data_IF_354279912200
#
_entry.id   IF_354279912200
#
_cell.length_a   1.000
_cell.length_b   1.000
_cell.length_c   1.000
_cell.angle_alpha   90.00
_cell.angle_beta   90.00
_cell.angle_gamma   90.00
#
_symmetry.space_group_name_H-M   'P 1'
#
loop_
_entity.id
_entity.type
_entity.pdbx_description
1 polymer ?
#
# COMPACT_ATOMS: atom_id res chain seq x y z
N UNK A 1 -1.97 3.49 23.82
CA UNK A 1 -2.85 4.09 22.99
C UNK A 1 -3.89 3.22 23.16
N UNK A 2 -5.25 3.38 23.46
CA UNK A 2 -6.38 2.49 22.97
C UNK A 2 -6.86 3.22 21.29
N UNK A 3 -7.13 2.09 20.53
CA UNK A 3 -7.79 2.88 19.48
C UNK A 3 -8.88 2.32 19.00
N UNK A 4 -10.25 2.61 19.01
CA UNK A 4 -11.66 2.47 18.42
C UNK A 4 -11.92 2.14 17.39
N UNK A 5 -12.68 1.06 17.15
CA UNK A 5 -12.71 0.99 15.63
C UNK A 5 -14.09 1.40 15.16
N UNK A 6 -13.99 2.73 13.95
CA UNK A 6 -14.88 3.10 13.35
C UNK A 6 -15.46 2.68 12.58
N UNK A 7 -14.58 2.58 11.38
CA UNK A 7 -14.77 1.84 9.95
C UNK A 7 -15.18 0.38 9.93
N UNK A 8 -13.95 -0.06 10.40
CA UNK A 8 -13.72 -1.40 10.30
C UNK A 8 -13.95 -2.06 11.20
N UNK A 9 -14.60 -3.47 10.92
CA UNK A 9 -14.41 -4.62 11.50
C UNK A 9 -13.34 -6.02 11.85
N UNK A 10 -13.75 -6.79 13.47
CA UNK A 10 -12.36 -7.11 13.55
C UNK A 10 -12.26 -8.04 12.53
N UNK A 11 -11.40 -9.19 12.24
CA UNK A 11 -11.18 -10.43 11.40
C UNK A 11 -11.71 -10.03 9.90
N UNK A 12 -12.21 -8.43 9.16
CA UNK A 12 -12.68 -8.33 8.29
C UNK A 12 -11.32 -7.61 7.54
N UNK A 13 -11.44 -7.74 5.89
CA UNK A 13 -10.37 -6.67 5.29
C UNK A 13 -11.05 -5.47 5.82
N UNK A 14 -10.27 -4.59 5.76
CA UNK A 14 -10.39 -3.28 5.58
C UNK A 14 -11.09 -2.99 4.35
N UNK A 15 -10.79 -3.33 3.29
CA UNK A 15 -11.22 -3.24 1.87
C UNK A 15 -12.67 -3.92 1.14
N UNK A 16 -12.99 -4.55 2.46
CA UNK A 16 -13.90 -5.57 1.85
C UNK A 16 -15.15 -5.00 1.25
N UNK A 17 -15.88 -3.80 1.85
CA UNK A 17 -17.01 -3.13 1.07
C UNK A 17 -16.18 -1.96 0.29
N UNK A 18 -15.24 -2.06 0.04
CA UNK A 18 -14.69 -1.30 -1.25
C UNK A 18 -14.84 -2.17 -2.39
N UNK A 19 -15.21 -1.25 -3.52
CA UNK A 19 -15.24 -2.02 -5.14
C UNK A 19 -14.39 -1.36 -5.54
N UNK A 20 -13.56 -1.78 -6.07
CA UNK A 20 -12.07 -1.90 -7.17
C UNK A 20 -12.02 -1.91 -8.75
N UNK A 21 -11.56 -1.14 -9.19
CA UNK A 21 -11.78 -0.66 -10.66
C UNK A 21 -10.21 -0.74 -11.04
N UNK A 22 -9.97 -0.83 -12.31
CA UNK A 22 -8.90 -1.38 -13.25
C UNK A 22 -8.62 0.23 -14.18
N UNK A 23 -7.57 1.15 -14.18
CA UNK A 23 -7.94 2.08 -14.82
C UNK A 23 -6.56 2.43 -15.77
N UNK A 24 -6.46 3.42 -16.42
CA UNK A 24 -4.90 3.60 -17.39
C UNK A 24 -4.51 5.32 -16.52
N UNK A 25 -3.47 5.40 -15.91
CA UNK A 25 -2.64 6.43 -15.92
C UNK A 25 -1.89 6.84 -17.65
N UNK A 26 -2.35 7.89 -17.91
CA UNK A 26 -1.38 8.04 -19.30
C UNK A 26 -1.32 10.08 -19.17
N UNK A 27 -0.01 10.30 -19.51
CA UNK A 27 0.32 11.84 -20.42
C UNK A 27 0.82 12.08 -21.42
N UNK A 28 0.20 13.03 -22.08
CA UNK A 28 0.32 12.89 -23.35
C UNK A 28 0.54 14.61 -23.80
N UNK A 29 1.63 14.79 -24.12
CA UNK A 29 2.27 16.03 -25.19
C UNK A 29 1.22 16.58 -25.97
N UNK A 30 1.14 17.84 -25.93
CA UNK A 30 0.21 18.63 -26.90
C UNK A 30 -0.07 18.10 -28.45
N UNK A 31 0.83 17.25 -28.76
CA UNK A 31 1.37 16.58 -30.07
C UNK A 31 0.38 15.56 -30.00
N UNK A 32 0.12 14.64 -28.70
CA UNK A 32 -0.59 13.94 -29.17
C UNK A 32 0.31 12.42 -28.68
N UNK A 33 1.56 12.77 -28.48
CA UNK A 33 2.61 11.60 -28.17
C UNK A 33 2.51 11.35 -26.44
N UNK A 34 2.78 10.40 -26.31
CA UNK A 34 2.54 9.48 -24.97
C UNK A 34 3.80 9.88 -24.21
N UNK A 35 3.83 10.59 -23.08
CA UNK A 35 4.83 10.79 -22.38
C UNK A 35 5.06 9.74 -21.31
N UNK A 36 3.63 9.41 -20.64
CA UNK A 36 4.16 8.05 -19.57
C UNK A 36 2.69 7.28 -19.79
N UNK A 37 2.57 6.04 -19.92
CA UNK A 37 1.43 4.96 -19.55
C UNK A 37 1.61 4.19 -18.36
N UNK A 38 0.56 3.88 -17.67
CA UNK A 38 0.57 2.63 -16.84
C UNK A 38 -0.84 2.48 -16.63
N UNK A 39 -1.12 1.02 -17.02
CA UNK A 39 -2.10 0.42 -17.92
C UNK A 39 -2.30 -0.81 -16.65
N UNK A 40 -3.83 -0.72 -16.34
CA UNK A 40 -4.12 -1.95 -15.39
C UNK A 40 -4.21 -1.46 -14.16
N UNK A 41 -3.51 -0.38 -13.45
CA UNK A 41 -3.53 0.11 -12.16
C UNK A 41 -5.11 -0.36 -11.43
N UNK A 42 -5.33 -0.62 -10.25
CA UNK A 42 -6.41 -1.21 -9.45
C UNK A 42 -6.23 -0.04 -8.96
N UNK A 43 -7.41 0.86 -8.42
CA UNK A 43 -7.89 2.13 -7.56
C UNK A 43 -9.25 1.63 -7.06
N UNK A 44 -9.71 2.73 -5.87
CA UNK A 44 -11.18 2.17 -5.75
C UNK A 44 -11.89 3.14 -6.66
N UNK A 45 -13.08 2.39 -7.06
CA UNK A 45 -14.09 2.82 -8.04
C UNK A 45 -14.68 4.29 -7.58
N UNK A 46 -14.75 4.56 -6.52
CA UNK A 46 -15.25 5.63 -6.01
C UNK A 46 -14.34 7.07 -6.33
N UNK A 47 -12.35 6.61 -6.62
CA UNK A 47 -11.45 7.82 -7.05
C UNK A 47 -12.06 8.60 -8.68
N UNK A 48 -11.62 9.41 -8.25
CA UNK A 48 -11.43 10.57 -9.48
C UNK A 48 -9.88 9.70 -10.23
N UNK A 49 -10.03 10.34 -11.79
CA UNK A 49 -9.76 9.81 -12.70
C UNK A 49 -7.96 10.76 -12.38
N UNK A 50 -8.17 12.03 -11.94
CA UNK A 50 -7.06 12.81 -11.67
C UNK A 50 -6.19 11.79 -10.45
N UNK A 51 -6.89 11.39 -9.17
CA UNK A 51 -5.96 11.18 -7.99
C UNK A 51 -5.49 9.94 -8.51
N UNK A 52 -6.11 9.01 -9.49
CA UNK A 52 -5.57 7.68 -10.27
C UNK A 52 -4.56 8.08 -10.44
N UNK A 53 -4.64 8.83 -11.45
CA UNK A 53 -3.19 10.26 -12.76
C UNK A 53 -1.95 10.40 -11.07
N UNK A 54 -2.07 10.76 -10.27
CA UNK A 54 -1.68 11.29 -9.08
C UNK A 54 -0.85 10.68 -8.57
N UNK A 55 -1.79 9.13 -7.84
CA UNK A 55 -0.93 8.16 -7.44
C UNK A 55 0.02 7.20 -8.43
N UNK A 56 -0.39 7.15 -9.62
CA UNK A 56 0.81 6.33 -10.54
C UNK A 56 1.55 7.35 -11.08
N UNK A 57 1.67 8.65 -10.75
CA UNK A 57 3.02 8.97 -11.69
C UNK A 57 3.28 9.56 -10.41
N UNK A 58 3.16 9.64 -9.15
CA UNK A 58 3.89 10.25 -7.89
C UNK A 58 3.86 9.12 -6.81
N UNK A 59 3.01 8.79 -6.15
CA UNK A 59 3.38 8.04 -5.54
C UNK A 59 3.56 6.17 -5.27
N UNK A 60 3.31 5.90 -6.76
CA UNK A 60 3.45 4.30 -6.81
C UNK A 60 4.99 4.42 -6.87
N UNK A 61 5.35 3.42 -6.61
CA UNK A 61 7.28 3.23 -6.02
C UNK A 61 7.60 2.29 -8.04
N UNK A 62 8.16 3.01 -9.00
CA UNK A 62 8.63 2.90 -10.39
C UNK A 62 8.86 1.56 -10.24
N UNK A 63 9.83 1.03 -10.03
CA UNK A 63 10.56 0.16 -10.27
C UNK A 63 11.66 -0.55 -8.99
N UNK A 64 11.67 -2.23 -8.64
CA UNK A 64 12.46 -1.88 -7.85
C UNK A 64 11.91 -3.13 -6.81
N UNK A 65 10.70 -3.31 -6.94
CA UNK A 65 9.77 -4.01 -5.82
C UNK A 65 10.14 -5.57 -5.97
N UNK A 66 10.41 -6.26 -5.64
CA UNK A 66 10.58 -7.63 -5.67
C UNK A 66 9.25 -8.39 -5.70
N UNK A 67 9.01 -9.27 -6.68
CA UNK A 67 7.56 -10.19 -6.98
C UNK A 67 8.03 -11.06 -5.97
N UNK A 68 8.94 -11.34 -5.41
CA UNK A 68 8.40 -12.30 -4.23
C UNK A 68 8.87 -11.64 -3.15
N UNK A 69 8.67 -12.25 -2.08
CA UNK A 69 8.63 -11.29 -1.27
C UNK A 69 8.42 -12.34 -0.08
N UNK A 70 10.02 -12.38 1.42
CA UNK A 70 9.59 -13.24 2.10
C UNK A 70 9.70 -12.30 3.61
N UNK A 71 8.55 -12.72 4.66
CA UNK A 71 8.83 -12.27 5.87
C UNK A 71 9.95 -12.25 6.93
N UNK A 72 10.34 -11.25 7.53
CA UNK A 72 11.64 -10.60 8.26
C UNK A 72 10.81 -11.67 9.67
N UNK A 73 11.18 -12.47 10.51
CA UNK A 73 11.28 -13.03 11.30
C UNK A 73 11.70 -11.81 12.58
N UNK A 74 10.72 -11.21 13.37
CA UNK A 74 10.85 -10.39 14.36
C UNK A 74 10.08 -10.46 15.67
N UNK A 75 11.23 -11.66 16.53
CA UNK A 75 10.18 -12.32 17.60
C UNK A 75 9.49 -11.31 18.62
N UNK A 76 9.93 -9.69 19.27
CA UNK A 76 9.00 -8.99 19.28
C UNK A 76 8.06 -7.87 18.78
N UNK A 77 8.07 -8.43 17.43
CA UNK A 77 6.50 -8.09 16.78
C UNK A 77 5.45 -9.23 16.32
N UNK A 78 4.40 -8.36 15.91
CA UNK A 78 3.22 -9.66 15.89
C UNK A 78 3.39 -10.08 14.65
N UNK A 79 3.34 -11.24 14.13
CA UNK A 79 3.71 -12.16 12.65
C UNK A 79 3.37 -11.04 11.29
N UNK A 80 2.01 -10.81 11.90
CA UNK A 80 1.26 -10.12 10.82
C UNK A 80 1.58 -8.57 10.66
N UNK A 81 2.53 -8.21 11.59
CA UNK A 81 3.34 -6.98 11.29
C UNK A 81 4.36 -6.84 10.87
N UNK A 82 5.26 -8.00 10.26
CA UNK A 82 6.46 -8.51 10.18
C UNK A 82 7.10 -7.89 8.98
N UNK A 83 7.97 -6.94 8.52
CA UNK A 83 8.53 -6.87 7.47
C UNK A 83 8.70 -7.40 6.31
N UNK A 84 8.39 -7.13 5.27
CA UNK A 84 9.17 -8.04 4.14
C UNK A 84 10.27 -7.70 3.65
N UNK A 85 11.29 -8.75 3.14
CA UNK A 85 12.36 -8.15 2.35
C UNK A 85 12.21 -9.04 0.58
N UNK A 86 12.99 -8.90 0.05
CA UNK A 86 13.33 -10.01 -1.21
C UNK A 86 13.68 -11.15 -0.86
N UNK A 87 12.98 -11.90 -1.69
CA UNK A 87 13.33 -13.68 -1.25
C UNK A 87 14.00 -14.17 -2.87
N UNK A 88 15.27 -13.42 -2.65
CA UNK A 88 16.21 -13.84 -3.48
C UNK A 88 15.81 -15.44 -4.22
N UNK A 89 15.86 -16.57 -2.79
CA UNK A 89 15.74 -17.98 -3.95
C UNK A 89 14.66 -18.33 -4.30
N UNK A 90 13.54 -17.71 -4.12
CA UNK A 90 12.23 -17.16 -4.91
C UNK A 90 12.53 -17.07 -6.35
N UNK A 91 13.04 -15.86 -5.84
CA UNK A 91 13.63 -14.34 -7.19
C UNK A 91 13.78 -15.04 -8.20
N UNK A 92 14.79 -16.46 -8.20
CA UNK A 92 16.11 -16.82 -8.65
C UNK A 92 15.07 -17.90 -9.96
N UNK A 93 14.01 -18.28 -9.29
CA UNK A 93 13.02 -19.15 -9.91
C UNK A 93 11.92 -17.96 -10.82
N UNK A 94 11.59 -17.05 -10.68
CA UNK A 94 11.14 -16.42 -11.34
C UNK A 94 12.00 -15.62 -12.77
N UNK A 95 11.11 -15.51 -13.42
CA UNK A 95 11.24 -15.09 -14.70
C UNK A 95 12.88 -13.89 -14.82
N UNK A 96 13.73 -13.46 -14.75
CA UNK A 96 14.78 -12.20 -15.16
C UNK A 96 14.07 -10.94 -15.11
N UNK A 97 13.20 -11.10 -16.24
CA UNK A 97 12.78 -9.82 -16.69
C UNK A 97 11.18 -9.12 -15.98
N UNK A 98 11.32 -10.45 -15.20
CA UNK A 98 9.67 -10.33 -13.96
C UNK A 98 10.23 -10.07 -12.39
N UNK A 99 11.06 -10.50 -11.81
CA UNK A 99 11.69 -10.50 -10.88
C UNK A 99 11.37 -8.70 -10.12
N UNK A 100 11.13 -7.86 -10.89
CA UNK A 100 10.99 -6.48 -10.16
C UNK A 100 9.77 -5.79 -10.87
N UNK A 101 9.25 -5.37 -10.52
CA UNK A 101 8.29 -4.12 -10.82
C UNK A 101 8.12 -2.97 -10.09
N UNK A 102 6.80 -1.84 -10.51
CA UNK A 102 6.32 -1.22 -10.06
C UNK A 102 5.13 -1.65 -8.91
N UNK A 103 4.86 -0.89 -8.31
CA UNK A 103 3.27 -1.05 -7.43
C UNK A 103 2.32 -0.42 -8.72
N UNK A 104 1.29 -1.55 -8.49
CA UNK A 104 0.28 -1.28 -9.29
C UNK A 104 -1.32 -1.25 -8.95
N UNK A 105 -1.76 -1.28 -7.97
CA UNK A 105 -2.80 -1.43 -6.72
C UNK A 105 -2.64 -0.32 -5.29
N UNK A 106 -3.43 0.56 -5.35
CA UNK A 106 -3.68 1.39 -4.50
C UNK A 106 -3.46 0.90 -3.01
N UNK A 107 -3.93 -0.44 -2.73
CA UNK A 107 -3.53 -1.21 -1.60
C UNK A 107 -2.82 -1.51 -1.34
N UNK A 108 -1.01 -1.17 -2.57
CA UNK A 108 -0.21 -1.61 -2.28
C UNK A 108 0.79 -0.46 -0.92
N UNK A 109 0.24 1.04 -1.71
CA UNK A 109 0.21 2.37 -1.29
C UNK A 109 0.48 1.89 0.06
N UNK A 110 -1.56 2.10 0.38
CA UNK A 110 -2.28 1.91 1.61
C UNK A 110 -1.16 1.16 2.44
N UNK A 111 -1.49 -0.24 2.33
CA UNK A 111 -0.47 -1.10 3.16
C UNK A 111 0.87 -0.86 3.72
N UNK A 112 1.90 -0.34 2.39
CA UNK A 112 2.84 0.36 3.35
C UNK A 112 2.87 1.36 3.88
N UNK A 113 2.21 2.33 3.79
CA UNK A 113 1.95 3.01 4.68
C UNK A 113 1.30 3.25 5.74
N UNK A 114 0.49 2.54 6.19
CA UNK A 114 -0.07 2.10 7.24
C UNK A 114 0.19 0.93 8.43
N UNK A 115 0.88 0.09 7.27
CA UNK A 115 2.15 -1.08 7.91
C UNK A 115 3.35 -0.28 8.38
N UNK A 116 4.03 0.35 7.68
CA UNK A 116 5.63 1.20 8.42
C UNK A 116 4.76 2.17 9.69
N UNK A 117 3.80 3.10 9.60
CA UNK A 117 3.23 3.67 10.98
C UNK A 117 2.95 2.80 12.19
N UNK A 118 2.25 1.71 11.83
CA UNK A 118 1.52 0.71 12.59
C UNK A 118 3.45 0.16 12.75
N UNK A 119 4.17 -0.47 12.39
CA UNK A 119 5.06 -1.06 13.31
C UNK A 119 5.99 -0.02 13.60
N UNK A 120 6.18 1.26 13.61
CA UNK A 120 6.79 2.26 14.34
C UNK A 120 6.29 2.11 15.64
N UNK A 121 4.65 2.60 15.32
CA UNK A 121 4.02 2.93 16.82
C UNK A 121 3.74 1.60 17.64
N UNK A 122 4.03 0.20 16.99
CA UNK A 122 4.28 -1.29 17.80
C UNK A 122 5.65 -0.90 18.67
N UNK A 123 7.26 -1.12 18.09
CA UNK A 123 8.42 -0.47 18.33
C UNK A 123 8.60 0.41 19.62
N UNK A 124 7.83 1.25 19.23
CA UNK A 124 7.57 2.52 20.29
C UNK A 124 6.79 2.55 21.43
N UNK A 125 5.68 0.97 21.65
CA UNK A 125 5.24 1.04 22.33
C UNK A 125 3.71 1.77 22.79
N UNK A 126 3.67 2.29 21.44
CA UNK A 126 2.64 3.31 21.80
C UNK A 126 1.08 2.41 21.94
N UNK A 127 0.87 1.08 21.62
CA UNK A 127 -0.16 0.93 21.53
C UNK A 127 -0.92 0.36 22.93
N UNK A 128 -1.60 0.24 23.85
CA UNK A 128 -2.37 -0.48 24.80
C UNK A 128 -1.89 -2.41 24.69
N UNK A 129 -2.42 -2.51 23.34
CA UNK A 129 -2.83 -4.10 22.86
C UNK A 129 -2.51 -4.22 21.50
N UNK A 130 -1.86 -5.94 21.25
CA UNK A 130 -1.87 -6.08 19.69
C UNK A 130 -3.44 -5.61 18.71
N UNK A 131 -4.72 -5.75 19.92
CA UNK A 131 -5.37 -5.51 19.10
C UNK A 131 -5.67 -4.48 18.52
N UNK A 132 -4.86 -2.94 19.84
CA UNK A 132 -5.24 -1.32 19.08
C UNK A 132 -4.54 -1.43 18.05
N UNK A 133 -3.25 -2.03 17.89
CA UNK A 133 -2.65 -2.23 16.93
C UNK A 133 -3.16 -2.64 15.06
N UNK A 134 -3.72 -3.62 15.37
CA UNK A 134 -4.27 -3.97 14.46
C UNK A 134 -6.00 -2.99 14.12
N UNK A 135 -6.58 -2.44 14.82
CA UNK A 135 -7.37 -1.44 14.74
C UNK A 135 -7.29 -0.45 14.03
N UNK A 136 -5.83 0.24 14.54
CA UNK A 136 -5.00 1.40 13.65
C UNK A 136 -4.56 1.28 12.31
N UNK A 137 -4.33 -0.06 12.41
CA UNK A 137 -3.84 -0.22 10.54
C UNK A 137 -4.80 -0.38 10.08
N UNK A 138 -6.03 -1.05 10.14
CA UNK A 138 -7.40 -1.24 9.78
C UNK A 138 -7.98 -0.01 9.50
N UNK A 139 -8.29 1.16 10.47
CA UNK A 139 -8.41 2.26 9.92
C UNK A 139 -7.85 2.81 9.21
N UNK A 140 -6.38 3.14 9.13
CA UNK A 140 -5.86 4.20 8.46
C UNK A 140 -6.19 3.74 7.13
N UNK A 141 -5.93 2.03 6.71
CA UNK A 141 -6.57 1.66 5.10
C UNK A 141 -7.43 1.82 4.25
N UNK A 142 -8.85 1.77 5.65
CA UNK A 142 -9.85 2.10 5.26
C UNK A 142 -9.84 3.98 5.05
N UNK A 143 -9.35 4.72 5.60
CA UNK A 143 -9.47 5.76 5.69
C UNK A 143 -8.41 6.59 4.30
N UNK A 144 -7.56 5.94 3.95
CA UNK A 144 -6.79 6.21 3.13
C UNK A 144 -7.54 5.72 1.71
N UNK A 145 -8.26 4.74 1.40
CA UNK A 145 -8.91 4.15 -0.05
C UNK A 145 -10.27 5.11 0.30
N UNK A 146 -10.40 5.77 1.07
CA UNK A 146 -12.07 6.74 1.12
C UNK A 146 -11.76 7.79 0.99
N UNK A 147 -10.15 8.84 0.90
CA UNK A 147 -9.66 9.81 1.20
C UNK A 147 -9.85 10.10 2.08
N UNK A 148 -10.09 9.67 3.20
CA UNK A 148 -10.33 10.41 4.47
C UNK A 148 -9.46 11.07 5.20
N UNK A 149 -7.81 10.96 5.49
CA UNK A 149 -6.90 11.29 5.26
C UNK A 149 -5.99 11.48 4.09
N UNK A 150 -4.85 12.16 4.62
CA UNK A 150 -3.32 11.97 3.79
C UNK A 150 -2.74 12.56 4.23
N UNK A 151 -1.35 11.56 4.82
CA UNK A 151 0.26 12.45 5.60
C UNK A 151 0.05 13.61 4.05
N UNK A 152 1.69 14.22 4.75
CA UNK A 152 2.59 15.21 3.83
C UNK A 152 3.08 14.17 2.61
N UNK A 153 3.70 15.01 1.44
CA UNK A 153 4.07 14.38 0.79
C UNK A 153 5.29 13.35 0.70
N UNK A 154 6.24 14.13 1.66
CA UNK A 154 7.05 12.62 2.37
C UNK A 154 7.07 11.63 2.80
N UNK A 155 5.92 11.44 3.52
CA UNK A 155 5.31 10.01 3.94
C UNK A 155 4.76 9.18 2.63
N UNK A 156 4.52 9.63 1.70
CA UNK A 156 3.90 8.83 0.24
C UNK A 156 5.44 8.04 -0.04
N UNK A 157 6.56 9.09 0.09
CA UNK A 157 7.48 8.67 -0.86
C UNK A 157 8.16 8.07 -0.07
N UNK A 158 8.82 7.35 0.80
CA UNK A 158 9.62 7.16 2.23
C UNK A 158 8.86 5.79 2.13
#
# INVERSE_FOLDING_TARGET
MRVERHFTKQGQSPYADIEFRKTTSEIRNPDGSVVFKLEGIEVPTGWSQVACDILAQKYFRKAGIPKELRPVVEPDVPAWLWRSEADDTALERTDPSKRYGPEMAAVQVFDRLAGTWTYWGWKGGYFDSEKDARAFFDELRYMLAHQMCAPNSPQWFN
#
